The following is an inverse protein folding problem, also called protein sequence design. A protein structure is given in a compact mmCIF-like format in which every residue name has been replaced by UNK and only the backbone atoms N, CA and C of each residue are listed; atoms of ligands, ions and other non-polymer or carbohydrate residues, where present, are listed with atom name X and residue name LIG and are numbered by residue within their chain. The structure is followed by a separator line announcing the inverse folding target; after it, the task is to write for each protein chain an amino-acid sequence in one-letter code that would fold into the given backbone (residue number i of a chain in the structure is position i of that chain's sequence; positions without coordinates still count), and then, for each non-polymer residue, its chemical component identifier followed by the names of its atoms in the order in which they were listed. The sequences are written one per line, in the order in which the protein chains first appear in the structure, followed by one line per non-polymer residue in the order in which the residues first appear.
data_IF_420990119239
#
_entry.id   IF_420990119239
#
_cell.length_a   1.000
_cell.length_b   1.000
_cell.length_c   1.000
_cell.angle_alpha   90.00
_cell.angle_beta   90.00
_cell.angle_gamma   90.00
#
_symmetry.space_group_name_H-M   'P 1'
#
loop_
_entity.id
_entity.type
_entity.pdbx_description
1 polymer ?
#
# COMPACT_ATOMS: atom_id res chain seq x y z
N UNK A 1 -31.22 4.32 -14.54
CA UNK A 1 -30.73 3.54 -15.01
C UNK A 1 -29.67 3.45 -14.05
N UNK A 2 -29.73 2.19 -12.91
CA UNK A 2 -29.01 2.18 -12.13
C UNK A 2 -27.89 1.34 -12.71
N UNK A 3 -26.23 1.93 -12.03
CA UNK A 3 -25.15 1.40 -12.75
C UNK A 3 -24.56 0.27 -11.23
N UNK A 4 -25.45 -1.18 -11.16
CA UNK A 4 -24.36 -1.58 -10.77
C UNK A 4 -23.02 -1.64 -10.19
N UNK A 5 -22.52 -1.04 -9.26
CA UNK A 5 -20.97 -1.15 -8.95
C UNK A 5 -20.41 -2.65 -9.34
N UNK A 6 -20.11 -3.51 -10.03
CA UNK A 6 -19.46 -4.63 -9.81
C UNK A 6 -18.34 -4.08 -8.84
N UNK A 7 -18.11 -4.43 -7.50
CA UNK A 7 -17.07 -4.33 -6.79
C UNK A 7 -16.44 -5.73 -7.39
N UNK A 8 -15.14 -5.08 -7.80
CA UNK A 8 -14.11 -6.70 -8.28
C UNK A 8 -12.90 -6.28 -7.02
N UNK A 9 -13.90 -7.33 -6.16
CA UNK A 9 -12.60 -7.50 -4.78
C UNK A 9 -11.20 -8.63 -5.54
N UNK A 10 -10.29 -8.30 -5.05
CA UNK A 10 -9.12 -8.82 -5.32
C UNK A 10 -9.22 -10.20 -4.75
N UNK A 11 -8.83 -11.20 -6.29
CA UNK A 11 -9.59 -12.41 -5.99
C UNK A 11 -8.91 -13.60 -4.80
N UNK A 12 -9.73 -13.38 -3.67
CA UNK A 12 -9.26 -14.42 -2.80
C UNK A 12 -10.23 -15.69 -3.12
N UNK A 13 -8.98 -16.22 -3.51
CA UNK A 13 -9.32 -17.89 -3.95
C UNK A 13 -10.36 -18.81 -2.33
N UNK A 14 -11.66 -18.46 -2.80
CA UNK A 14 -12.48 -19.25 -1.79
C UNK A 14 -12.56 -20.57 -2.37
N UNK A 15 -11.78 -21.15 -1.27
CA UNK A 15 -11.81 -23.39 -1.67
C UNK A 15 -13.14 -23.93 -1.42
N UNK A 16 -14.09 -24.11 -2.74
CA UNK A 16 -15.29 -24.55 -2.87
C UNK A 16 -15.10 -26.01 -1.68
N UNK A 17 -15.93 -26.15 -0.38
CA UNK A 17 -16.42 -27.24 -0.08
C UNK A 17 -17.81 -27.51 -0.10
N UNK A 18 -17.70 -28.90 -1.14
CA UNK A 18 -19.27 -29.75 -1.45
C UNK A 18 -20.15 -29.79 0.13
N UNK A 19 -20.92 -29.23 0.65
CA UNK A 19 -21.55 -29.73 1.64
C UNK A 19 -22.77 -30.30 1.33
N UNK A 20 -22.81 -31.54 1.82
CA UNK A 20 -23.88 -32.20 1.77
C UNK A 20 -25.12 -32.38 2.62
N UNK A 21 -26.51 -31.92 2.00
CA UNK A 21 -27.42 -31.54 2.57
C UNK A 21 -27.41 -32.09 4.64
N UNK A 22 -27.59 -31.44 5.41
CA UNK A 22 -28.25 -31.69 6.24
C UNK A 22 -29.15 -30.48 6.98
N UNK A 23 -30.01 -30.42 7.46
CA UNK A 23 -31.14 -29.37 8.19
C UNK A 23 -30.81 -29.21 9.13
N UNK A 24 -29.45 -27.98 9.41
CA UNK A 24 -29.43 -27.94 10.74
C UNK A 24 -29.49 -26.64 10.80
N UNK A 25 -30.78 -25.60 11.69
CA UNK A 25 -30.72 -23.86 11.69
C UNK A 25 -29.47 -23.64 12.53
N UNK A 26 -28.08 -23.42 11.97
CA UNK A 26 -27.19 -23.12 11.96
C UNK A 26 -26.77 -21.83 12.10
N UNK A 27 -26.76 -20.35 12.65
CA UNK A 27 -26.62 -19.25 12.60
C UNK A 27 -25.05 -19.47 11.40
N UNK A 28 -25.08 -18.80 9.94
CA UNK A 28 -24.29 -18.50 9.21
C UNK A 28 -23.33 -17.21 9.83
N UNK A 29 -22.52 -17.59 10.97
CA UNK A 29 -21.20 -16.56 11.41
C UNK A 29 -20.50 -16.29 9.99
N UNK A 30 -20.95 -15.55 9.06
CA UNK A 30 -20.33 -14.74 8.15
C UNK A 30 -19.02 -14.08 8.60
N UNK A 31 -17.82 -14.82 9.15
CA UNK A 31 -16.61 -14.37 8.98
C UNK A 31 -16.05 -13.54 7.92
N UNK A 32 -16.26 -12.12 8.21
CA UNK A 32 -15.88 -11.02 7.25
C UNK A 32 -14.51 -11.32 7.69
N UNK A 33 -13.83 -11.85 6.96
CA UNK A 33 -12.42 -11.81 6.98
C UNK A 33 -11.82 -10.39 6.57
N UNK A 34 -11.06 -9.68 7.72
CA UNK A 34 -10.95 -8.16 7.61
C UNK A 34 -9.41 -8.49 6.47
N UNK A 35 -9.73 -7.51 5.74
CA UNK A 35 -8.27 -7.37 4.78
C UNK A 35 -6.90 -7.76 5.23
N UNK A 36 -6.35 -7.88 5.15
CA UNK A 36 -4.59 -8.28 5.92
C UNK A 36 -4.31 -6.56 5.66
N UNK A 37 -4.85 -6.19 6.99
CA UNK A 37 -3.94 -4.95 7.12
C UNK A 37 -2.37 -4.43 6.67
N UNK A 38 -1.89 -3.61 6.45
CA UNK A 38 -0.69 -3.02 5.93
C UNK A 38 0.00 -2.97 7.22
N UNK A 39 0.68 -4.09 7.30
CA UNK A 39 1.91 -4.37 8.32
C UNK A 39 3.31 -3.46 7.75
N UNK A 40 3.64 -2.71 9.17
CA UNK A 40 4.59 -1.47 8.82
C UNK A 40 5.04 -1.46 10.26
N UNK A 41 7.04 -1.81 10.35
CA UNK A 41 7.50 -1.46 11.08
C UNK A 41 8.27 -0.51 11.37
N UNK A 42 8.86 0.07 12.16
CA UNK A 42 9.87 1.31 11.93
C UNK A 42 10.56 1.35 12.74
N UNK A 43 12.25 1.19 12.28
CA UNK A 43 13.13 1.33 13.69
C UNK A 43 13.76 2.83 13.35
N UNK A 44 14.10 3.47 14.14
CA UNK A 44 14.59 4.98 14.05
C UNK A 44 15.62 5.25 14.90
N UNK A 45 16.51 4.04 15.26
CA UNK A 45 18.06 4.29 16.10
C UNK A 45 18.81 4.80 14.98
N UNK A 46 19.26 4.64 14.43
CA UNK A 46 19.92 4.83 13.28
C UNK A 46 19.59 6.49 12.53
N UNK A 47 18.96 7.21 13.25
CA UNK A 47 17.98 8.23 12.03
C UNK A 47 19.15 9.30 12.94
N UNK A 48 19.59 10.18 12.03
CA UNK A 48 20.84 11.26 12.54
C UNK A 48 20.50 12.30 11.19
N UNK A 49 20.69 13.68 11.53
CA UNK A 49 21.11 14.53 13.00
C UNK A 49 20.44 14.60 14.13
N UNK A 50 19.40 14.50 14.06
CA UNK A 50 18.52 14.43 15.00
C UNK A 50 17.12 13.18 15.58
N UNK A 51 17.47 13.04 16.63
CA UNK A 51 16.67 11.74 17.11
C UNK A 51 14.90 11.75 16.61
N UNK A 52 14.51 10.97 16.47
CA UNK A 52 12.99 10.57 16.44
C UNK A 52 12.18 10.78 17.42
N UNK A 53 11.74 11.55 17.22
CA UNK A 53 10.30 11.81 18.96
C UNK A 53 9.17 10.48 18.49
N UNK A 54 8.86 10.13 19.68
CA UNK A 54 7.91 9.44 19.61
C UNK A 54 6.20 9.55 18.89
N UNK A 55 6.19 10.75 19.28
CA UNK A 55 5.32 11.48 18.44
C UNK A 55 5.11 11.70 17.00
N UNK A 56 6.57 11.75 16.25
CA UNK A 56 7.09 12.10 15.04
C UNK A 56 6.79 10.40 14.88
N UNK A 57 7.61 9.25 15.30
CA UNK A 57 7.32 8.10 15.09
C UNK A 57 5.98 7.42 15.02
N UNK A 58 5.27 7.82 15.32
CA UNK A 58 3.44 7.20 15.31
C UNK A 58 3.08 7.90 14.35
N UNK A 59 3.64 9.50 13.80
CA UNK A 59 2.61 10.17 13.16
C UNK A 59 3.75 9.66 11.28
N UNK A 60 4.63 8.95 11.55
CA UNK A 60 5.29 8.24 10.22
C UNK A 60 4.37 7.20 9.96
N UNK A 61 4.46 6.46 11.00
CA UNK A 61 3.85 4.89 11.37
C UNK A 61 2.17 4.93 10.26
N UNK A 62 1.52 6.04 10.94
CA UNK A 62 0.08 6.46 10.52
C UNK A 62 0.01 6.96 9.19
N UNK A 63 0.85 7.85 8.78
CA UNK A 63 1.17 8.45 7.36
C UNK A 63 1.18 7.42 5.99
N UNK A 64 2.59 6.76 6.28
CA UNK A 64 3.15 6.03 5.68
C UNK A 64 1.99 4.70 5.01
N UNK A 65 1.18 3.92 6.25
CA UNK A 65 0.19 2.85 6.46
C UNK A 65 -0.71 3.68 5.74
N UNK A 66 -1.34 4.50 5.66
CA UNK A 66 -2.20 5.27 4.69
C UNK A 66 -2.54 5.60 3.30
N UNK A 67 -0.65 6.31 3.26
CA UNK A 67 0.14 6.50 1.61
C UNK A 67 0.16 5.05 1.11
N UNK A 68 0.33 4.06 1.46
CA UNK A 68 0.22 2.68 0.78
C UNK A 68 -0.77 2.21 0.46
N UNK A 69 -1.98 2.25 1.39
CA UNK A 69 -3.32 1.87 1.34
C UNK A 69 -3.71 2.63 0.02
N UNK A 70 -3.64 4.13 0.17
CA UNK A 70 -3.91 4.52 -1.22
C UNK A 70 -3.48 4.40 -2.32
N UNK A 71 -2.03 3.74 -2.23
CA UNK A 71 -1.20 3.91 -3.69
C UNK A 71 -2.32 2.60 -4.06
N UNK A 72 -2.12 1.66 -3.30
CA UNK A 72 -2.60 0.17 -3.74
C UNK A 72 -4.09 -0.20 -4.21
N UNK A 73 -5.07 1.19 -3.63
CA UNK A 73 -6.16 1.39 -4.04
C UNK A 73 -6.10 2.03 -5.50
N UNK A 74 -5.15 3.07 -5.65
CA UNK A 74 -4.90 3.59 -6.95
C UNK A 74 -5.04 2.57 -8.15
N UNK A 75 -3.75 1.99 -7.97
CA UNK A 75 -2.87 0.58 -8.69
C UNK A 75 -4.61 0.02 -8.81
N UNK A 76 -4.84 -0.73 -8.19
CA UNK A 76 -6.27 -1.52 -7.99
C UNK A 76 -7.43 -1.25 -9.03
N UNK A 77 -8.37 0.15 -8.48
CA UNK A 77 -9.19 0.65 -9.35
C UNK A 77 -8.29 1.44 -10.66
N UNK A 78 -7.40 1.81 -10.77
CA UNK A 78 -6.97 2.95 -11.81
C UNK A 78 -7.57 3.90 -11.39
N UNK A 79 -7.53 4.78 -10.24
CA UNK A 79 -8.17 6.08 -10.12
C UNK A 79 -6.78 7.00 -10.02
N UNK A 80 -6.77 8.30 -9.75
CA UNK A 80 -5.83 9.05 -9.51
C UNK A 80 -6.67 9.30 -7.81
N UNK A 81 -7.42 9.76 -7.60
CA UNK A 81 -8.13 10.51 -6.24
C UNK A 81 -7.62 10.03 -5.19
N UNK A 82 -7.45 8.87 -4.93
CA UNK A 82 -6.60 8.23 -3.52
C UNK A 82 -4.65 8.65 -3.80
N UNK A 83 -3.89 9.01 -5.00
CA UNK A 83 -2.95 9.93 -4.97
C UNK A 83 -2.66 11.50 -4.17
N UNK A 84 -4.15 11.87 -4.59
CA UNK A 84 -4.13 13.01 -3.69
C UNK A 84 -4.32 13.24 -2.08
N UNK A 85 -3.24 13.90 -1.69
CA UNK A 85 -2.80 13.97 -0.21
C UNK A 85 -1.48 13.29 0.09
N UNK A 86 -1.68 12.27 0.18
CA UNK A 86 -0.06 10.96 0.46
C UNK A 86 0.48 11.09 -0.41
N UNK A 87 0.60 11.43 -1.37
CA UNK A 87 1.56 11.40 -2.13
C UNK A 87 2.29 13.34 -2.93
N UNK A 88 3.36 13.38 -3.14
CA UNK A 88 3.68 15.11 -3.67
C UNK A 88 4.49 14.57 -4.76
N UNK A 89 5.68 15.86 -5.49
CA UNK A 89 6.70 15.76 -5.75
C UNK A 89 6.76 14.46 -7.27
N UNK A 90 7.93 14.29 -6.85
CA UNK A 90 8.41 13.05 -8.12
C UNK A 90 7.39 11.40 -7.87
N UNK A 91 7.16 11.09 -6.27
CA UNK A 91 6.25 10.24 -6.14
C UNK A 91 5.29 10.20 -6.61
N UNK A 92 4.84 11.47 -6.82
CA UNK A 92 3.07 11.68 -6.82
C UNK A 92 2.76 11.33 -8.72
N UNK A 93 4.08 11.98 -8.79
CA UNK A 93 4.28 11.99 -10.79
C UNK A 93 4.21 11.03 -10.89
N UNK A 94 5.24 9.83 -10.78
CA UNK A 94 5.67 8.60 -10.89
C UNK A 94 4.08 7.12 -10.88
N UNK A 95 3.68 7.75 -9.55
CA UNK A 95 2.14 6.82 -9.31
C UNK A 95 1.09 7.19 -10.79
N UNK A 96 0.52 8.77 -10.77
CA UNK A 96 -0.07 8.82 -11.85
C UNK A 96 0.50 8.21 -13.35
N UNK A 97 1.67 8.58 -13.25
CA UNK A 97 1.73 7.80 -14.95
C UNK A 97 1.78 6.26 -14.77
N UNK A 98 1.87 5.56 -13.76
CA UNK A 98 1.56 4.37 -13.73
C UNK A 98 0.35 4.01 -13.86
N UNK A 99 -0.35 4.85 -12.75
CA UNK A 99 -1.97 4.45 -13.31
C UNK A 99 -2.30 4.86 -14.67
N UNK A 100 -1.97 5.58 -15.27
CA UNK A 100 -1.97 6.21 -16.69
C UNK A 100 -1.92 5.17 -18.00
N UNK A 101 -0.67 4.22 -17.31
CA UNK A 101 -0.07 3.47 -18.07
C UNK A 101 -1.13 2.17 -18.20
N UNK A 102 -1.36 1.85 -17.05
CA UNK A 102 -2.26 0.66 -16.98
C UNK A 102 -3.78 0.91 -17.01
N UNK A 103 -4.11 2.47 -17.61
CA UNK A 103 -5.61 2.78 -17.60
C UNK A 103 -5.44 2.32 -18.97
N UNK A 104 -4.42 2.63 -20.33
CA UNK A 104 -4.32 2.57 -21.26
C UNK A 104 -3.96 0.87 -21.37
N UNK A 105 -3.59 0.25 -21.29
CA UNK A 105 -2.79 -1.49 -20.97
C UNK A 105 -4.23 -1.75 -20.80
N UNK A 106 -5.37 -1.66 -20.14
CA UNK A 106 -6.19 -2.29 -19.08
C UNK A 106 -6.12 -3.00 -18.38
N UNK A 107 -4.93 -3.35 -17.54
CA UNK A 107 -4.14 -3.65 -16.79
C UNK A 107 -4.68 -3.27 -15.23
N UNK A 108 -4.41 -4.30 -14.46
CA UNK A 108 -4.55 -3.19 -13.17
C UNK A 108 -3.62 -4.08 -11.72
N UNK A 109 -2.99 -3.67 -10.78
CA UNK A 109 -2.37 -4.40 -9.92
C UNK A 109 -3.16 -4.07 -8.56
N UNK A 110 -2.87 -5.50 -8.30
CA UNK A 110 -3.31 -5.47 -6.70
C UNK A 110 -2.24 -6.12 -5.65
N UNK A 111 -2.37 -5.54 -4.55
CA UNK A 111 -1.14 -5.48 -3.00
C UNK A 111 -1.39 -6.07 -2.31
N UNK A 112 -1.36 -7.44 -2.16
CA UNK A 112 -1.81 -8.58 -0.79
C UNK A 112 -1.25 -8.73 -0.31
N UNK A 113 -1.05 -8.51 1.50
CA UNK A 113 -0.39 -9.10 2.27
C UNK A 113 0.98 -8.20 2.49
N UNK A 114 0.46 -6.88 2.48
CA UNK A 114 2.19 -5.94 2.48
C UNK A 114 2.42 -5.90 3.97
N UNK A 115 3.87 -6.17 3.65
CA UNK A 115 4.33 -5.87 5.16
C UNK A 115 5.96 -4.92 4.72
N UNK A 116 6.13 -4.09 5.65
CA UNK A 116 6.91 -3.34 5.37
C UNK A 116 8.20 -2.82 6.47
N UNK A 117 9.30 -3.39 6.26
CA UNK A 117 10.23 -2.71 7.27
C UNK A 117 11.14 -1.71 6.86
N UNK A 118 10.77 -0.30 7.81
CA UNK A 118 11.22 0.94 7.63
C UNK A 118 12.57 1.18 8.35
N UNK A 119 13.22 1.45 8.10
CA UNK A 119 14.69 2.17 9.45
C UNK A 119 14.51 3.40 8.83
N UNK A 120 14.60 4.65 9.62
CA UNK A 120 14.69 5.97 9.49
C UNK A 120 16.34 6.47 9.64
N UNK A 121 17.17 6.72 8.32
CA UNK A 121 18.52 6.69 7.97
C UNK A 121 19.06 8.21 8.36
N UNK A 122 17.79 9.42 7.99
CA UNK A 122 18.16 10.65 8.09
C UNK A 122 16.65 11.20 8.86
N UNK A 123 17.19 12.07 9.53
CA UNK A 123 15.94 13.14 9.92
C UNK A 123 16.65 14.54 9.81
N UNK A 124 16.47 15.57 9.56
CA UNK A 124 16.67 16.72 8.95
C UNK A 124 16.78 17.56 10.83
N UNK A 125 18.04 18.42 11.19
CA UNK A 125 17.70 19.15 12.46
C UNK A 125 16.08 20.09 12.58
N UNK A 126 15.87 20.44 11.32
CA UNK A 126 14.95 21.25 11.62
C UNK A 126 13.50 20.31 11.80
N UNK A 127 13.63 19.04 11.26
CA UNK A 127 11.90 18.44 11.50
C UNK A 127 11.22 17.82 10.28
N UNK A 128 12.02 18.50 9.25
CA UNK A 128 10.73 18.55 7.73
C UNK A 128 11.42 17.77 6.78
N UNK A 129 12.36 16.71 6.58
CA UNK A 129 12.35 16.15 5.96
C UNK A 129 13.07 14.56 6.50
N UNK A 130 12.50 13.25 6.43
CA UNK A 130 12.56 12.05 6.78
C UNK A 130 13.01 11.21 5.85
N UNK A 131 14.42 10.03 5.41
CA UNK A 131 14.56 9.66 4.45
C UNK A 131 14.44 8.06 5.15
N UNK A 132 13.35 7.16 4.46
CA UNK A 132 13.48 6.33 5.32
C UNK A 132 14.06 5.02 4.16
N UNK A 133 14.67 3.99 4.73
CA UNK A 133 14.39 2.76 3.82
C UNK A 133 13.47 1.77 4.13
N UNK A 134 13.28 1.08 2.77
CA UNK A 134 11.85 0.15 3.09
C UNK A 134 12.00 -1.21 2.23
N UNK A 135 12.17 -1.67 3.35
CA UNK A 135 11.65 -3.36 2.58
C UNK A 135 10.28 -3.78 2.76
N UNK A 136 9.93 -3.67 1.51
CA UNK A 136 8.77 -3.98 1.26
C UNK A 136 8.29 -5.44 0.61
N UNK A 137 7.66 -6.20 1.11
CA UNK A 137 7.60 -7.51 0.74
C UNK A 137 5.45 -7.86 0.73
N UNK A 138 5.05 -7.99 -0.22
CA UNK A 138 3.90 -8.49 -0.82
C UNK A 138 3.55 -9.50 -1.87
N UNK A 139 2.71 -10.12 -2.21
CA UNK A 139 2.18 -10.28 -2.91
C UNK A 139 1.28 -9.66 -4.11
N UNK A 140 2.00 -9.42 -5.55
CA UNK A 140 1.77 -9.01 -6.44
C UNK A 140 0.87 -9.65 -7.67
N UNK A 141 -0.59 -9.59 -7.88
CA UNK A 141 -1.58 -9.81 -8.54
C UNK A 141 -1.35 -8.73 -9.75
N UNK A 142 -1.59 -9.28 -10.53
CA UNK A 142 -1.28 -8.35 -12.40
C UNK A 142 -2.77 -8.94 -12.89
N UNK A 143 -3.66 -8.32 -13.16
CA UNK A 143 -4.95 -8.41 -13.77
C UNK A 143 -5.30 -7.72 -15.61
N UNK A 144 -6.03 -8.70 -16.21
CA UNK A 144 -5.90 -8.57 -17.49
C UNK A 144 -7.83 -8.52 -17.71
N UNK A 145 -8.56 -7.29 -17.98
CA UNK A 145 -9.88 -7.25 -17.93
C UNK A 145 -10.69 -7.91 -16.26
N UNK A 146 -10.31 -7.99 -15.29
CA UNK A 146 -10.59 -8.65 -14.11
C UNK A 146 -10.25 -10.17 -14.27
N UNK A 147 -9.12 -10.62 -14.84
CA UNK A 147 -8.43 -12.13 -14.51
C UNK A 147 -7.27 -11.88 -13.93
N UNK A 148 -6.47 -12.68 -13.36
CA UNK A 148 -5.25 -12.44 -12.83
C UNK A 148 -4.85 -13.46 -14.19
N UNK A 149 -3.66 -12.43 -14.26
CA UNK A 149 -3.17 -12.94 -15.62
C UNK A 149 -1.02 -13.55 -14.77
N UNK A 150 -0.91 -12.46 -13.93
CA UNK A 150 0.61 -12.94 -12.93
C UNK A 150 -0.09 -12.42 -11.53
N UNK A 151 0.55 -13.31 -10.68
CA UNK A 151 0.29 -13.81 -9.16
C UNK A 151 1.77 -14.22 -8.46
N UNK A 152 2.49 -13.32 -8.21
CA UNK A 152 3.94 -13.46 -7.77
C UNK A 152 3.97 -12.79 -6.12
N UNK A 153 5.23 -13.55 -5.46
CA UNK A 153 5.70 -12.80 -4.27
C UNK A 153 6.96 -12.41 -4.63
N UNK A 154 7.06 -11.20 -3.99
CA UNK A 154 7.87 -9.88 -4.37
C UNK A 154 8.34 -9.10 -2.69
N UNK A 155 9.83 -9.14 -2.97
CA UNK A 155 10.74 -8.17 -2.23
C UNK A 155 11.26 -6.80 -2.82
N UNK A 156 11.05 -5.78 -2.70
CA UNK A 156 11.49 -4.70 -3.51
C UNK A 156 12.48 -3.50 -1.86
N UNK A 157 13.34 -3.20 -2.24
CA UNK A 157 13.62 -1.69 -1.73
C UNK A 157 13.45 -0.71 -1.90
N UNK A 158 13.32 0.38 -1.32
CA UNK A 158 13.10 1.61 -1.86
C UNK A 158 13.22 2.98 -0.69
N UNK A 159 14.09 4.10 -1.03
CA UNK A 159 14.32 4.73 -0.62
C UNK A 159 12.90 5.83 -0.81
N UNK A 160 12.48 5.94 0.45
CA UNK A 160 11.20 6.82 0.91
C UNK A 160 12.01 8.41 1.45
N UNK A 161 11.70 9.54 0.14
CA UNK A 161 11.42 10.63 1.32
C UNK A 161 10.00 11.30 1.71
N UNK A 162 9.98 11.17 3.15
CA UNK A 162 8.89 12.01 3.76
C UNK A 162 9.18 13.31 3.97
N UNK A 163 8.06 14.35 4.09
CA UNK A 163 7.83 15.91 4.45
C UNK A 163 7.05 16.00 5.12
N UNK A 164 6.59 17.06 6.44
CA UNK A 164 5.48 16.99 6.98
C UNK A 164 4.46 18.00 5.67
N UNK A 165 3.25 18.14 5.26
CA UNK A 165 2.45 18.51 5.07
C UNK A 165 1.82 19.95 5.55
N UNK A 166 0.42 19.58 6.09
CA UNK A 166 -0.05 20.52 6.25
C UNK A 166 -0.96 19.88 7.77
N UNK A 167 -0.98 18.65 7.89
CA UNK A 167 -1.64 17.87 8.84
C UNK A 167 -1.27 16.21 8.81
N UNK A 168 -0.39 15.70 8.13
CA UNK A 168 0.10 14.91 8.20
C UNK A 168 1.18 14.80 6.89
N UNK A 169 2.30 13.61 7.39
CA UNK A 169 3.49 13.30 6.82
C UNK A 169 2.89 12.85 5.31
N UNK A 170 3.61 13.40 4.08
CA UNK A 170 3.24 12.64 2.85
C UNK A 170 4.86 12.59 2.24
N UNK A 171 5.02 11.39 1.38
CA UNK A 171 6.07 11.15 0.98
C UNK A 171 5.98 11.82 -0.64
N UNK A 172 7.12 12.25 -0.82
CA UNK A 172 7.86 12.96 -1.81
C UNK A 172 8.62 12.32 -3.17
N UNK A 173 9.69 11.14 -2.46
CA UNK A 173 10.10 10.28 -3.17
C UNK A 173 9.53 9.03 -3.12
N UNK A 174 9.88 8.17 -3.79
CA UNK A 174 9.78 6.86 -3.74
C UNK A 174 10.46 5.89 -4.62
N UNK A 175 11.78 5.97 -4.41
CA UNK A 175 12.48 5.05 -5.84
C UNK A 175 12.71 3.60 -5.17
N UNK A 176 12.44 2.83 -5.95
CA UNK A 176 13.11 1.33 -6.06
C UNK A 176 14.53 1.50 -6.26
N UNK A 177 15.33 0.48 -5.30
CA UNK A 177 16.42 0.23 -5.70
C UNK A 177 17.15 -1.41 -5.27
N UNK A 178 18.18 -1.96 -5.74
CA UNK A 178 18.28 -3.54 -5.82
C UNK A 178 18.68 -3.60 -4.50
N UNK A 179 19.31 -2.93 -3.94
CA UNK A 179 19.37 -3.05 -2.17
C UNK A 179 20.14 -1.76 -1.87
N UNK A 180 20.24 -2.16 -0.07
CA UNK A 180 20.67 -0.97 0.68
C UNK A 180 22.27 -1.36 0.80
#
# INVERSE_FOLDING_TARGET
MSRTLNRILCNRRVAGATAICGFFLGAVVLSYAADPAIQVQLDVKNASPRAVENLTERGILRDYRFAWTSMAQALEFNTLDPLEGPFAGDAKQWLRDTVVSQQRSGLSQCHVAQNHKLEAVFYAPEGDVMELHDTAEYQLQISDGGKVISDEHVVLHFIVLMTPGADHWVIRQLRAVPQF
#
